data_IF_100742929920
#
_entry.id   IF_100742929920
#
_cell.length_a   1.000
_cell.length_b   1.000
_cell.length_c   1.000
_cell.angle_alpha   90.00
_cell.angle_beta   90.00
_cell.angle_gamma   90.00
#
_symmetry.space_group_name_H-M   'P 1'
#
loop_
_entity.id
_entity.type
_entity.pdbx_description
1 polymer ?
#
# COMPACT_ATOMS: atom_id res chain seq x y z
N UNK A 1 15.46 1.30 22.95
CA UNK A 1 15.57 0.68 21.90
C UNK A 1 16.60 1.74 20.95
N UNK A 2 17.55 1.45 20.43
CA UNK A 2 18.34 2.00 19.39
C UNK A 2 17.81 2.30 18.07
N UNK A 3 18.32 3.04 17.10
CA UNK A 3 17.82 3.31 15.68
C UNK A 3 18.08 1.63 14.96
N UNK A 4 19.34 1.98 15.10
CA UNK A 4 19.88 0.40 14.34
C UNK A 4 19.71 -0.80 14.66
N UNK A 5 18.94 -1.07 16.28
CA UNK A 5 18.60 -2.52 16.50
C UNK A 5 17.09 -2.41 15.81
N UNK A 6 16.63 -1.68 16.32
CA UNK A 6 15.02 -1.81 15.44
C UNK A 6 14.89 -1.56 13.99
N UNK A 7 15.92 -1.07 13.10
CA UNK A 7 16.12 -1.27 11.98
C UNK A 7 16.19 -2.42 10.97
N UNK A 8 17.61 -3.10 11.87
CA UNK A 8 17.71 -4.54 11.80
C UNK A 8 16.48 -5.54 12.36
N UNK A 9 15.79 -5.10 13.16
CA UNK A 9 14.77 -6.61 13.36
C UNK A 9 13.67 -6.22 11.90
N UNK A 10 13.67 -5.08 11.76
CA UNK A 10 12.39 -4.73 10.95
C UNK A 10 12.87 -5.77 9.26
N UNK A 11 14.30 -5.50 8.74
CA UNK A 11 15.08 -5.95 8.15
C UNK A 11 14.70 -7.08 7.86
N UNK A 12 15.37 -8.36 8.94
CA UNK A 12 15.45 -9.61 9.44
C UNK A 12 14.11 -10.00 9.33
N UNK A 13 12.95 -9.38 9.97
CA UNK A 13 11.65 -9.82 10.11
C UNK A 13 11.29 -9.60 8.06
N UNK A 14 11.15 -9.07 7.19
CA UNK A 14 11.02 -8.80 5.64
C UNK A 14 11.84 -9.79 5.24
N UNK A 15 13.61 -9.73 5.62
CA UNK A 15 13.88 -11.12 4.74
C UNK A 15 13.32 -12.72 5.20
N UNK A 16 12.77 -12.62 6.39
CA UNK A 16 12.30 -13.85 6.90
C UNK A 16 10.60 -14.36 5.99
N UNK A 17 10.08 -13.11 5.69
CA UNK A 17 8.50 -13.14 5.44
C UNK A 17 8.85 -13.04 3.86
N UNK A 18 9.84 -12.58 3.37
CA UNK A 18 9.63 -12.35 1.63
C UNK A 18 10.81 -13.13 0.90
N UNK A 19 11.59 -13.18 1.43
CA UNK A 19 12.84 -14.07 0.75
C UNK A 19 12.97 -13.56 -0.75
N UNK A 20 13.27 -14.14 -1.68
CA UNK A 20 13.69 -14.17 -2.78
C UNK A 20 13.12 -13.26 -3.41
N UNK A 21 11.41 -13.02 -2.84
CA UNK A 21 10.67 -11.53 -3.08
C UNK A 21 11.08 -10.53 -3.02
N UNK A 22 11.88 -9.82 -1.80
CA UNK A 22 12.10 -9.15 -1.33
C UNK A 22 13.63 -8.34 -2.51
N UNK A 23 13.11 -7.15 -3.44
CA UNK A 23 14.25 -7.04 -4.30
C UNK A 23 14.92 -5.75 -3.48
N UNK A 24 14.20 -4.67 -2.67
CA UNK A 24 14.88 -3.81 -2.08
C UNK A 24 13.91 -3.06 -0.68
N UNK A 25 14.65 -2.88 0.20
CA UNK A 25 14.30 -1.86 1.54
C UNK A 25 14.70 -0.44 1.23
N UNK A 26 14.13 0.57 1.16
CA UNK A 26 14.32 2.21 1.26
C UNK A 26 14.11 2.44 2.57
N UNK A 27 15.02 3.25 3.40
CA UNK A 27 14.76 4.03 4.68
C UNK A 27 14.51 5.29 3.82
N UNK A 28 13.57 6.55 4.18
CA UNK A 28 13.48 7.64 3.70
C UNK A 28 12.54 8.37 5.02
N UNK A 29 12.79 9.93 5.01
CA UNK A 29 12.06 11.19 5.63
C UNK A 29 13.16 11.44 6.83
N UNK A 30 12.29 12.01 7.92
CA UNK A 30 12.77 12.70 8.54
C UNK A 30 13.63 12.31 9.76
N UNK A 31 13.75 10.85 9.67
CA UNK A 31 14.56 9.50 10.80
C UNK A 31 16.07 9.98 10.40
N UNK A 32 16.13 9.57 8.48
CA UNK A 32 17.22 9.15 7.97
C UNK A 32 18.22 10.62 7.62
N UNK A 33 17.35 11.77 7.50
CA UNK A 33 17.62 12.78 7.26
C UNK A 33 18.16 13.81 8.26
N UNK A 34 17.82 13.26 9.64
CA UNK A 34 18.38 13.80 11.12
C UNK A 34 17.41 15.08 11.62
N UNK A 35 16.20 14.83 11.22
CA UNK A 35 15.31 16.02 11.37
C UNK A 35 13.97 15.34 12.20
N UNK A 36 14.29 14.21 12.53
CA UNK A 36 13.16 13.72 13.34
C UNK A 36 12.99 13.99 14.79
N UNK A 37 11.91 14.43 15.01
CA UNK A 37 11.80 14.48 16.43
C UNK A 37 11.91 13.25 17.29
N UNK A 38 11.05 12.91 18.19
CA UNK A 38 10.98 12.14 18.66
C UNK A 38 9.92 10.87 19.06
N UNK A 39 9.16 11.39 18.71
CA UNK A 39 7.28 10.88 17.95
C UNK A 39 7.26 10.73 16.50
N UNK A 40 8.39 11.19 15.77
CA UNK A 40 8.27 11.01 13.80
C UNK A 40 8.39 9.28 13.61
N UNK A 41 7.18 9.49 13.02
CA UNK A 41 7.73 7.95 12.34
C UNK A 41 8.64 7.16 11.75
N UNK A 42 8.96 6.32 11.35
CA UNK A 42 9.68 5.28 10.53
C UNK A 42 9.02 5.28 8.92
N UNK A 43 10.27 6.12 7.88
CA UNK A 43 9.31 6.24 6.61
C UNK A 43 9.76 5.06 6.04
N UNK A 44 9.29 3.94 5.60
CA UNK A 44 10.38 2.93 4.89
C UNK A 44 9.53 2.49 3.61
N UNK A 45 10.11 2.35 2.49
CA UNK A 45 9.35 2.07 0.78
C UNK A 45 9.90 0.51 1.00
N UNK A 46 9.56 -0.64 0.82
CA UNK A 46 9.50 -2.11 0.46
C UNK A 46 8.95 -2.63 -1.04
N UNK A 47 10.05 -2.72 -1.76
CA UNK A 47 9.92 -3.49 -3.19
C UNK A 47 9.94 -4.66 -3.27
N UNK A 48 8.86 -5.22 -3.56
CA UNK A 48 8.61 -6.80 -3.67
C UNK A 48 8.76 -7.05 -5.57
N UNK A 49 9.09 -8.08 -5.82
CA UNK A 49 9.15 -8.85 -7.11
C UNK A 49 7.96 -8.99 -7.51
N UNK A 50 7.25 -8.86 -6.67
CA UNK A 50 5.32 -9.13 -7.06
C UNK A 50 4.30 -8.66 -5.91
N UNK A 51 3.44 -8.45 -6.30
CA UNK A 51 2.36 -7.94 -4.95
C UNK A 51 1.91 -9.15 -4.22
N UNK A 52 2.05 -8.76 -3.38
CA UNK A 52 0.54 -10.00 -2.47
C UNK A 52 -0.37 -10.36 -2.64
N UNK A 53 -0.96 -11.68 -2.85
CA UNK A 53 -2.42 -12.45 -3.19
C UNK A 53 -3.70 -11.54 -2.67
N UNK A 54 -3.39 -10.52 -1.73
CA UNK A 54 -4.19 -9.31 -0.80
C UNK A 54 -4.59 -8.37 -1.89
N UNK A 55 -2.94 -7.94 -2.50
CA UNK A 55 -3.25 -6.23 -3.33
C UNK A 55 -3.70 -6.64 -4.49
N UNK A 56 -3.36 -8.02 -4.91
CA UNK A 56 -3.59 -7.93 -6.72
C UNK A 56 -5.31 -8.43 -6.28
N UNK A 57 -5.97 -9.09 -5.62
CA UNK A 57 -7.11 -8.85 -5.22
C UNK A 57 -7.78 -7.64 -4.45
N UNK A 58 -7.70 -6.72 -4.09
CA UNK A 58 -7.91 -5.46 -3.91
C UNK A 58 -7.80 -4.89 -4.98
N UNK A 59 -6.99 -4.83 -6.29
CA UNK A 59 -6.94 -4.08 -7.30
C UNK A 59 -7.97 -4.69 -8.08
N UNK A 60 -8.00 -6.13 -8.45
CA UNK A 60 -9.12 -6.79 -9.21
C UNK A 60 -10.38 -6.17 -8.73
N UNK A 61 -10.83 -5.86 -7.58
CA UNK A 61 -11.98 -5.36 -6.72
C UNK A 61 -12.23 -4.07 -7.26
N UNK A 62 -10.72 -3.40 -6.99
CA UNK A 62 -11.26 -1.73 -7.49
C UNK A 62 -11.73 -1.74 -9.01
N UNK A 63 -10.95 -2.23 -9.79
CA UNK A 63 -11.18 -1.84 -11.28
C UNK A 63 -12.75 -2.63 -11.38
N UNK A 64 -12.80 -3.74 -10.90
CA UNK A 64 -14.61 -4.06 -10.96
C UNK A 64 -15.42 -3.14 -10.63
N UNK A 65 -15.18 -2.43 -9.32
CA UNK A 65 -16.12 -1.04 -9.01
C UNK A 65 -16.11 -0.06 -10.13
N UNK A 66 -14.51 0.12 -10.34
CA UNK A 66 -14.82 1.47 -11.68
C UNK A 66 -15.50 0.73 -12.27
N UNK A 67 -15.54 -0.09 -13.55
CA UNK A 67 -16.10 -0.52 -14.49
C UNK A 67 -17.83 -0.94 -14.26
N UNK A 68 -18.28 -0.88 -12.77
CA UNK A 68 -19.47 -0.73 -12.75
C UNK A 68 -20.01 0.71 -12.27
N UNK A 69 -18.87 1.69 -11.84
CA UNK A 69 -19.39 3.22 -11.72
C UNK A 69 -19.61 3.25 -13.13
N UNK A 70 -18.97 3.31 -14.17
CA UNK A 70 -18.78 3.67 -15.59
C UNK A 70 -20.16 2.97 -16.04
N UNK A 71 -20.68 2.19 -15.98
CA UNK A 71 -21.79 1.15 -16.41
C UNK A 71 -23.16 2.51 -15.92
N UNK A 72 -23.08 2.29 -14.57
CA UNK A 72 -23.96 3.22 -13.66
C UNK A 72 -24.25 4.62 -14.63
N UNK A 73 -22.90 5.44 -14.88
CA UNK A 73 -22.79 6.52 -15.39
C UNK A 73 -23.35 5.98 -16.65
N UNK A 74 -23.01 5.45 -17.65
CA UNK A 74 -24.18 5.31 -18.87
C UNK A 74 -25.64 5.64 -18.81
N UNK A 75 -25.84 4.85 -17.68
CA UNK A 75 -27.50 4.28 -17.47
C UNK A 75 -28.70 5.65 -16.40
N UNK A 76 -27.30 6.56 -16.56
CA UNK A 76 -28.32 7.94 -15.48
C UNK A 76 -28.20 7.26 -13.98
N UNK A 77 -27.60 6.45 -13.22
CA UNK A 77 -27.89 5.90 -11.87
C UNK A 77 -26.77 6.35 -11.23
N UNK A 78 -26.68 8.11 -11.13
CA UNK A 78 -25.86 8.94 -10.23
C UNK A 78 -25.40 8.27 -8.46
N UNK A 79 -26.41 7.40 -8.18
CA UNK A 79 -26.49 7.04 -6.29
C UNK A 79 -25.71 6.05 -6.88
N UNK A 80 -25.83 4.89 -7.62
CA UNK A 80 -25.10 3.63 -7.86
C UNK A 80 -23.81 4.30 -8.61
N UNK A 81 -23.72 5.15 -9.40
CA UNK A 81 -21.71 5.47 -9.82
C UNK A 81 -21.08 5.83 -8.48
N UNK A 82 -21.53 7.13 -7.43
CA UNK A 82 -20.70 7.53 -6.79
C UNK A 82 -20.77 6.29 -5.81
N UNK A 83 -21.46 5.66 -5.15
CA UNK A 83 -21.18 4.10 -4.52
C UNK A 83 -20.20 3.30 -5.10
N UNK A 84 -20.54 2.94 -6.26
CA UNK A 84 -19.11 2.36 -7.14
C UNK A 84 -17.90 2.96 -7.19
N UNK A 85 -17.82 4.18 -7.26
CA UNK A 85 -16.69 5.11 -7.45
C UNK A 85 -16.11 4.88 -6.25
N UNK A 86 -17.02 4.86 -5.15
CA UNK A 86 -16.11 5.11 -3.80
C UNK A 86 -15.41 3.61 -3.46
N UNK A 87 -16.16 2.69 -3.72
CA UNK A 87 -15.62 1.40 -3.31
C UNK A 87 -14.36 1.17 -4.17
N UNK A 88 -14.28 1.84 -5.40
CA UNK A 88 -12.74 1.76 -6.26
C UNK A 88 -11.58 2.19 -5.84
N UNK A 89 -11.85 3.51 -5.27
CA UNK A 89 -11.14 4.09 -5.02
C UNK A 89 -10.34 3.60 -3.68
N UNK A 90 -11.38 2.84 -2.21
CA UNK A 90 -11.23 2.39 -1.54
C UNK A 90 -10.40 1.59 -1.55
N UNK A 91 -10.61 0.18 -2.23
CA UNK A 91 -9.96 -1.11 -2.57
C UNK A 91 -8.70 -0.49 -3.44
N UNK A 92 -8.42 0.47 -4.32
CA UNK A 92 -7.68 0.52 -5.04
C UNK A 92 -6.24 1.29 -4.28
N UNK A 93 -6.45 2.09 -2.98
CA UNK A 93 -5.82 3.15 -1.96
C UNK A 93 -5.46 2.22 -0.80
N UNK A 94 -6.15 1.15 -0.85
CA UNK A 94 -5.55 -0.31 0.21
C UNK A 94 -4.58 -1.53 -0.50
N UNK A 95 -4.47 -1.36 -1.87
CA UNK A 95 -3.80 -2.43 -2.38
C UNK A 95 -2.67 -1.65 -2.41
#
# INVERSE_FOLDING_TARGET
MSFNCLYRDVLDGLKARYGDKLLSVVLFGSRFQGRAKAHSDLDILVLLSEAEDEDRYRFRLATEHLRRAERLFKLGDWVGVVNSAQLAVENFAKA
#
